data_IF_622272765041
#
_entry.id   IF_622272765041
#
_cell.length_a   1.000
_cell.length_b   1.000
_cell.length_c   1.000
_cell.angle_alpha   90.00
_cell.angle_beta   90.00
_cell.angle_gamma   90.00
#
_symmetry.space_group_name_H-M   'P 1'
#
loop_
_entity.id
_entity.type
_entity.pdbx_description
1 polymer ?
#
# COMPACT_ATOMS: atom_id res chain seq x y z
N UNK A 1 27.08 0.53 -9.49
CA UNK A 1 25.52 0.60 -9.83
C UNK A 1 24.60 1.47 -8.75
N UNK A 2 23.85 2.00 -8.83
CA UNK A 2 22.62 2.78 -7.81
C UNK A 2 22.14 1.85 -6.95
N UNK A 3 21.85 1.98 -5.60
CA UNK A 3 21.52 1.06 -4.64
C UNK A 3 19.87 0.75 -5.11
N UNK A 4 19.54 -0.66 -5.26
CA UNK A 4 17.69 -0.87 -5.55
C UNK A 4 17.11 -0.74 -4.58
N UNK A 5 15.96 -0.29 -3.89
CA UNK A 5 15.10 0.13 -2.94
C UNK A 5 15.10 -1.77 -2.33
N UNK A 6 14.86 -2.16 -3.41
CA UNK A 6 14.65 -3.73 -2.99
C UNK A 6 15.50 -4.75 -2.01
N UNK A 7 16.97 -4.17 -2.42
CA UNK A 7 18.16 -4.65 -1.46
C UNK A 7 18.00 -4.13 -0.03
N UNK A 8 17.54 -3.67 0.33
CA UNK A 8 17.08 -3.19 1.79
C UNK A 8 15.41 -3.49 2.02
N UNK A 9 14.77 -3.79 1.11
CA UNK A 9 13.20 -3.41 1.41
C UNK A 9 12.54 -5.02 1.79
N UNK A 10 13.07 -5.91 0.71
CA UNK A 10 12.71 -7.17 0.83
C UNK A 10 13.25 -7.98 1.75
N UNK A 11 14.24 -7.88 2.71
CA UNK A 11 14.96 -8.63 4.25
C UNK A 11 13.86 -8.32 5.06
N UNK A 12 13.70 -6.65 4.99
CA UNK A 12 12.83 -6.02 6.36
C UNK A 12 11.42 -6.41 6.04
N UNK A 13 10.70 -6.75 5.05
CA UNK A 13 9.30 -7.27 4.61
C UNK A 13 9.37 -8.96 4.75
N UNK A 14 10.31 -9.69 4.90
CA UNK A 14 10.44 -10.79 5.79
C UNK A 14 10.06 -10.71 6.77
N UNK A 15 10.99 -10.33 7.01
CA UNK A 15 11.57 -10.20 9.43
C UNK A 15 10.35 -9.63 9.24
N UNK A 16 9.43 -8.40 8.70
CA UNK A 16 8.08 -8.10 9.53
C UNK A 16 6.04 -9.10 9.72
N UNK A 17 6.72 -9.07 8.70
CA UNK A 17 5.43 -10.36 8.31
C UNK A 17 5.16 -11.43 7.91
N UNK A 18 6.15 -12.15 8.68
CA UNK A 18 6.69 -13.91 8.02
C UNK A 18 4.95 -14.78 7.91
N UNK A 19 4.40 -14.15 9.08
CA UNK A 19 2.75 -15.05 8.31
C UNK A 19 2.12 -14.40 7.39
N UNK A 20 2.34 -13.42 6.78
CA UNK A 20 1.67 -13.30 5.41
C UNK A 20 2.09 -13.43 4.55
N UNK A 21 1.19 -14.36 3.50
CA UNK A 21 1.09 -14.95 1.94
C UNK A 21 2.00 -14.10 1.19
N UNK A 22 2.97 -13.70 1.64
CA UNK A 22 3.81 -12.99 0.70
C UNK A 22 4.60 -14.19 -1.16
N UNK A 23 4.96 -14.09 -1.92
CA UNK A 23 5.12 -14.42 -3.14
C UNK A 23 5.98 -13.57 -3.61
N UNK A 24 7.33 -13.83 -3.86
CA UNK A 24 7.73 -12.95 -4.93
C UNK A 24 7.85 -12.43 -6.16
N UNK A 25 7.91 -11.24 -6.92
CA UNK A 25 7.04 -11.42 -7.98
C UNK A 25 7.85 -12.05 -9.31
N UNK A 26 7.54 -12.30 -10.04
CA UNK A 26 8.34 -13.16 -11.35
C UNK A 26 8.58 -12.18 -12.72
N UNK A 27 8.19 -10.88 -12.13
CA UNK A 27 8.97 -9.86 -12.99
C UNK A 27 9.67 -8.58 -12.53
N UNK A 28 10.54 -8.52 -13.46
CA UNK A 28 11.72 -7.62 -12.92
C UNK A 28 11.13 -6.19 -12.15
N UNK A 29 10.34 -5.51 -12.13
CA UNK A 29 10.14 -4.76 -11.34
C UNK A 29 8.87 -4.85 -9.60
N UNK A 30 8.17 -5.66 -9.48
CA UNK A 30 7.23 -6.51 -8.58
C UNK A 30 7.75 -7.48 -7.69
N UNK A 31 8.28 -6.56 -6.30
CA UNK A 31 9.11 -7.10 -5.59
C UNK A 31 8.39 -8.09 -4.75
N UNK A 32 7.42 -7.95 -4.54
CA UNK A 32 6.62 -8.53 -3.41
C UNK A 32 4.98 -9.04 -3.33
N UNK A 33 4.33 -9.39 -3.70
CA UNK A 33 2.96 -9.21 -3.45
C UNK A 33 2.42 -10.24 -2.19
N UNK A 34 0.91 -9.29 -1.69
CA UNK A 34 0.48 -10.25 -0.44
C UNK A 34 -0.79 -10.15 -1.00
N UNK A 35 -1.46 -11.63 -0.46
CA UNK A 35 -2.53 -11.97 -0.25
C UNK A 35 -3.67 -11.33 0.20
N UNK A 36 -4.71 -10.93 -0.02
CA UNK A 36 -5.68 -10.82 1.32
C UNK A 36 -6.48 -11.67 1.65
N UNK A 37 -6.80 -12.02 3.26
CA UNK A 37 -7.74 -12.79 3.28
C UNK A 37 -9.42 -12.73 2.63
N UNK A 38 -9.86 -11.96 1.97
CA UNK A 38 -11.33 -11.76 1.51
C UNK A 38 -10.49 -11.50 -0.23
N UNK A 39 -10.97 -12.39 -0.93
CA UNK A 39 -11.48 -12.46 -2.28
C UNK A 39 -11.59 -11.46 -2.53
N UNK A 40 -12.74 -10.45 -2.47
CA UNK A 40 -13.04 -9.50 -2.82
C UNK A 40 -12.34 -8.29 -3.12
N UNK A 41 -11.01 -8.04 -1.60
CA UNK A 41 -9.89 -7.39 -1.88
C UNK A 41 -9.15 -7.27 -2.48
N UNK A 42 -8.58 -8.61 -2.89
CA UNK A 42 -7.55 -9.06 -3.67
C UNK A 42 -6.10 -8.84 -2.68
N UNK A 43 -5.14 -8.84 -3.95
CA UNK A 43 -4.10 -8.80 -3.72
C UNK A 43 -3.43 -7.21 -3.71
N UNK A 44 -2.14 -7.13 -2.89
CA UNK A 44 -1.37 -6.15 -2.71
C UNK A 44 -0.16 -6.33 -3.33
N UNK A 45 0.38 -5.51 -4.44
CA UNK A 45 1.75 -5.43 -5.14
C UNK A 45 2.41 -4.46 -4.78
N UNK A 46 3.83 -4.44 -4.35
CA UNK A 46 4.82 -3.74 -3.78
C UNK A 46 5.84 -3.70 -5.91
N UNK A 47 6.00 -2.77 -6.05
CA UNK A 47 6.78 -2.03 -7.34
C UNK A 47 7.91 -1.11 -6.76
N UNK A 48 9.59 -1.52 -7.00
CA UNK A 48 10.48 -0.92 -7.42
C UNK A 48 10.43 -0.35 -8.26
N UNK A 49 10.21 1.13 -8.34
CA UNK A 49 10.35 2.28 -9.49
C UNK A 49 12.06 3.14 -9.29
N UNK A 50 12.76 2.22 -8.20
CA UNK A 50 13.92 2.72 -8.36
C UNK A 50 14.32 4.35 -7.26
N UNK A 51 13.76 5.05 -7.81
CA UNK A 51 13.54 6.34 -6.17
C UNK A 51 12.25 6.23 -5.55
N UNK A 52 11.23 5.95 -5.50
CA UNK A 52 10.20 5.26 -5.12
C UNK A 52 9.70 3.86 -5.09
N UNK A 53 8.73 3.85 -4.43
CA UNK A 53 8.35 2.08 -3.69
C UNK A 53 6.60 2.65 -4.12
N UNK A 54 6.10 1.91 -5.26
CA UNK A 54 4.39 2.29 -5.44
C UNK A 54 4.01 1.13 -5.24
N UNK A 55 3.39 1.22 -4.66
CA UNK A 55 1.80 0.14 -3.71
C UNK A 55 0.82 -0.04 -4.51
N UNK A 56 0.44 -1.13 -5.25
CA UNK A 56 -1.01 -1.38 -5.67
C UNK A 56 -1.64 -2.16 -4.94
N UNK A 57 -2.80 -1.47 -4.52
CA UNK A 57 -4.11 -2.23 -4.10
C UNK A 57 -5.15 -2.83 -4.81
N UNK A 58 -5.03 -4.06 -4.91
CA UNK A 58 -5.14 -4.68 -5.83
C UNK A 58 -5.58 -3.90 -7.28
N UNK A 59 -6.98 -3.65 -7.87
CA UNK A 59 -7.19 -2.95 -9.21
C UNK A 59 -7.98 -2.07 -8.82
N UNK A 60 -8.07 -1.24 -7.41
CA UNK A 60 -8.68 -0.23 -6.99
C UNK A 60 -7.68 1.39 -7.24
N UNK A 61 -6.62 1.02 -6.22
CA UNK A 61 -5.74 2.54 -6.30
C UNK A 61 -4.60 1.92 -6.31
N UNK A 62 -3.00 3.10 -6.36
CA UNK A 62 -2.16 2.88 -6.04
C UNK A 62 -1.79 3.69 -5.19
N UNK A 63 -0.69 4.11 -5.10
CA UNK A 63 0.01 5.18 -3.76
C UNK A 63 1.53 5.40 -4.30
N UNK A 64 2.56 6.25 -4.10
CA UNK A 64 3.83 6.09 -4.07
C UNK A 64 4.48 6.64 -2.65
N UNK A 65 5.53 6.14 -2.33
CA UNK A 65 6.18 6.42 -0.72
C UNK A 65 7.45 6.27 -1.75
N UNK A 66 7.91 7.93 -1.26
CA UNK A 66 9.56 8.37 -1.85
C UNK A 66 9.86 9.41 -0.49
N UNK A 67 10.85 9.51 -0.50
CA UNK A 67 11.47 10.25 0.41
C UNK A 67 11.66 11.83 -0.12
N UNK A 68 11.69 13.10 0.02
CA UNK A 68 11.57 14.36 -1.00
C UNK A 68 12.72 14.71 0.02
N UNK A 69 13.60 13.87 0.74
CA UNK A 69 14.48 15.20 1.44
C UNK A 69 15.83 14.57 0.31
N UNK A 70 16.22 15.75 -0.22
CA UNK A 70 17.33 15.48 -1.22
C UNK A 70 18.28 15.82 -0.63
N UNK A 71 18.96 16.02 0.55
CA UNK A 71 19.82 15.73 1.07
C UNK A 71 20.56 14.64 1.70
N UNK A 72 19.29 13.67 1.28
CA UNK A 72 19.89 12.59 2.49
C UNK A 72 20.42 11.32 1.34
N UNK A 73 21.49 10.46 1.69
CA UNK A 73 22.18 9.69 0.87
C UNK A 73 21.16 8.70 0.01
N UNK A 74 21.49 7.64 -0.90
CA UNK A 74 20.78 6.69 -1.18
C UNK A 74 20.46 5.93 -0.28
N UNK A 75 21.43 5.92 0.64
CA UNK A 75 20.96 4.55 1.58
C UNK A 75 20.08 5.24 3.02
N UNK A 76 20.28 6.29 3.12
CA UNK A 76 19.19 6.72 4.25
C UNK A 76 17.80 6.93 3.31
N UNK A 77 17.70 7.58 2.15
CA UNK A 77 16.71 7.45 1.57
C UNK A 77 15.85 6.56 1.68
N UNK A 78 16.84 4.91 1.19
CA UNK A 78 16.40 3.51 1.15
C UNK A 78 15.58 2.95 2.40
N UNK A 79 16.65 3.47 3.79
CA UNK A 79 15.88 3.06 4.91
C UNK A 79 14.58 4.17 5.57
N UNK A 80 14.55 5.35 4.93
CA UNK A 80 13.24 6.14 5.12
C UNK A 80 11.67 5.64 4.56
N UNK A 81 12.01 5.27 2.97
CA UNK A 81 10.96 4.73 2.01
C UNK A 81 10.75 2.98 2.36
N UNK A 82 11.72 2.43 3.44
CA UNK A 82 11.34 1.01 3.85
C UNK A 82 10.62 1.21 4.82
N UNK A 83 10.64 2.31 6.18
CA UNK A 83 10.64 2.49 6.98
C UNK A 83 8.90 3.02 6.49
N UNK A 84 8.81 3.78 6.33
CA UNK A 84 7.19 4.06 5.75
C UNK A 84 6.40 3.19 5.12
N UNK A 85 6.86 2.20 4.17
CA UNK A 85 6.68 0.90 3.56
C UNK A 85 6.16 0.18 4.85
N UNK A 86 7.34 -0.22 5.71
CA UNK A 86 6.53 -1.24 6.72
C UNK A 86 5.69 -0.57 7.71
N UNK A 87 5.48 0.37 8.13
CA UNK A 87 4.57 1.18 8.70
C UNK A 87 3.27 1.32 8.24
N UNK A 88 3.07 1.67 6.75
CA UNK A 88 2.09 2.04 5.88
C UNK A 88 1.00 -0.23 6.00
N UNK A 89 1.95 -1.08 5.54
CA UNK A 89 1.57 -2.38 5.48
C UNK A 89 1.02 -3.06 7.10
N UNK A 90 1.94 -2.55 8.16
CA UNK A 90 1.53 -2.67 9.56
C UNK A 90 0.10 -2.52 9.62
N UNK A 91 -0.22 -0.92 9.27
CA UNK A 91 -1.65 -0.59 9.69
C UNK A 91 -2.50 -1.41 8.25
N UNK A 92 -2.38 -1.26 7.48
CA UNK A 92 -2.81 -1.79 6.50
C UNK A 92 -3.50 -3.33 7.21
N UNK A 93 -2.79 -4.08 7.33
CA UNK A 93 -2.34 -5.85 7.64
C UNK A 93 -3.38 -5.52 8.74
N UNK A 94 -3.81 -4.70 10.10
CA UNK A 94 -4.63 -4.27 10.97
C UNK A 94 -5.61 -3.94 10.42
N UNK A 95 -5.92 -3.79 9.64
CA UNK A 95 -7.30 -3.11 9.33
C UNK A 95 -7.15 -1.47 9.88
N UNK A 96 -6.42 -1.06 9.67
CA UNK A 96 -6.77 0.40 10.08
C UNK A 96 -6.62 1.58 8.89
N UNK A 97 -6.04 1.09 7.68
CA UNK A 97 -5.86 1.57 6.43
C UNK A 97 -7.30 1.26 5.60
N UNK A 98 -8.26 2.13 5.55
CA UNK A 98 -9.39 2.30 4.81
C UNK A 98 -8.82 2.72 3.54
N UNK A 99 -9.31 2.13 2.11
CA UNK A 99 -8.77 2.49 0.52
C UNK A 99 -10.18 1.82 -0.21
N UNK A 100 -10.12 2.91 -1.20
CA UNK A 100 -11.14 3.08 -2.14
C UNK A 100 -10.83 3.84 -3.48
N UNK A 101 -11.71 3.33 -4.39
CA UNK A 101 -11.68 3.66 -5.96
C UNK A 101 -12.06 2.71 -7.16
N UNK A 102 -11.38 3.22 -7.73
CA UNK A 102 -12.04 2.15 -9.23
C UNK A 102 -11.39 1.93 -10.60
N UNK A 103 -10.05 1.53 -9.69
CA UNK A 103 -8.70 1.17 -10.51
C UNK A 103 -8.04 3.07 -11.54
N UNK A 104 -9.20 3.45 -11.96
CA UNK A 104 -8.26 4.85 -12.39
C UNK A 104 -8.37 6.24 -11.36
N UNK A 105 -8.99 6.47 -10.82
CA UNK A 105 -8.46 7.19 -9.33
C UNK A 105 -9.10 6.20 -7.87
N UNK A 106 -8.40 6.62 -7.02
CA UNK A 106 -8.72 6.26 -5.68
C UNK A 106 -8.16 6.48 -4.56
N UNK A 107 -7.81 5.87 -2.99
CA UNK A 107 -7.32 6.70 -2.36
C UNK A 107 -7.06 5.70 -1.11
N UNK A 108 -6.17 5.82 0.13
CA UNK A 108 -5.95 5.71 0.75
C UNK A 108 -6.24 6.75 2.12
N UNK A 109 -6.64 5.85 3.55
CA UNK A 109 -6.80 6.47 4.52
C UNK A 109 -6.45 6.00 6.05
N UNK A 110 -5.59 6.40 7.29
CA UNK A 110 -6.39 5.95 8.38
C UNK A 110 -7.69 6.47 8.62
N UNK A 111 -8.30 4.93 9.23
CA UNK A 111 -9.93 4.78 9.51
C UNK A 111 -10.31 5.86 10.21
N UNK A 112 -9.63 6.41 11.33
CA UNK A 112 -9.75 7.08 12.79
C UNK A 112 -10.10 9.02 11.72
N UNK A 113 -8.94 9.12 10.66
CA UNK A 113 -9.24 10.57 10.38
C UNK A 113 -10.74 10.63 9.14
N UNK A 114 -10.64 11.84 9.00
CA UNK A 114 -12.31 12.36 8.42
C UNK A 114 -12.79 11.92 7.39
N UNK A 115 -14.31 11.14 7.37
CA UNK A 115 -14.64 10.54 6.80
C UNK A 115 -14.53 10.91 5.35
N UNK A 116 -14.79 10.30 3.95
CA UNK A 116 -15.08 10.72 2.87
C UNK A 116 -16.46 11.70 2.83
N UNK A 117 -15.76 12.99 2.28
CA UNK A 117 -17.46 13.47 1.70
C UNK A 117 -18.16 13.17 0.57
N UNK A 118 -19.22 13.36 0.77
CA UNK A 118 -20.13 12.84 -0.19
C UNK A 118 -19.53 12.88 -1.96
N UNK A 119 -19.00 14.34 -2.34
CA UNK A 119 -18.80 14.45 -3.69
C UNK A 119 -17.57 13.28 -4.03
N UNK A 120 -16.61 13.05 -2.87
CA UNK A 120 -15.40 12.08 -3.09
C UNK A 120 -16.36 10.38 -3.18
N UNK A 121 -16.97 10.14 -2.56
CA UNK A 121 -17.60 8.59 -2.17
C UNK A 121 -18.42 8.48 -3.94
N UNK A 122 -19.21 9.91 -4.22
CA UNK A 122 -19.85 9.84 -5.83
C UNK A 122 -18.84 9.40 -6.85
N UNK A 123 -17.66 10.14 -7.11
CA UNK A 123 -16.83 10.42 -8.04
C UNK A 123 -15.86 8.84 -7.73
N UNK A 124 -15.28 8.59 -6.93
CA UNK A 124 -14.39 7.50 -6.51
C UNK A 124 -15.03 5.95 -5.67
N UNK A 125 -16.34 5.96 -6.39
CA UNK A 125 -16.92 4.82 -5.76
C UNK A 125 -17.42 4.90 -4.36
N UNK A 126 -18.46 4.40 -4.12
CA UNK A 126 -19.64 4.29 -2.72
C UNK A 126 -18.78 3.04 -1.26
N UNK A 127 -18.47 2.28 -2.28
CA UNK A 127 -17.97 1.11 -1.75
C UNK A 127 -16.27 0.99 -1.24
N UNK A 128 -15.90 0.92 0.10
CA UNK A 128 -14.73 1.06 0.72
C UNK A 128 -13.81 -0.26 1.65
N UNK A 129 -12.95 -0.47 1.44
CA UNK A 129 -12.56 -2.11 2.12
C UNK A 129 -11.57 -1.77 2.57
N UNK A 130 -10.78 -2.21 3.88
CA UNK A 130 -9.90 -2.76 4.68
C UNK A 130 -9.48 -4.09 4.05
N UNK A 131 -8.02 -4.82 4.68
CA UNK A 131 -7.50 -5.66 4.48
C UNK A 131 -8.28 -7.16 4.16
N UNK A 132 -9.22 -7.22 5.76
CA UNK A 132 -9.59 -8.60 5.96
C UNK A 132 -10.79 -8.28 5.23
N UNK A 133 -11.49 -7.03 4.50
CA UNK A 133 -12.68 -7.00 3.59
C UNK A 133 -13.38 -5.83 3.35
N UNK A 134 -14.30 -6.08 2.56
CA UNK A 134 -14.98 -4.50 2.33
C UNK A 134 -15.56 -4.12 3.68
N UNK A 135 -16.31 -2.80 4.04
CA UNK A 135 -16.44 -1.71 4.77
C UNK A 135 -18.39 -2.03 4.11
N UNK A 136 -19.22 -2.14 5.34
CA UNK A 136 -20.05 -1.87 5.46
C UNK A 136 -20.34 -0.51 5.01
N UNK A 137 -21.78 -0.40 4.07
CA UNK A 137 -21.69 0.94 3.75
C UNK A 137 -22.96 1.65 5.21
N UNK A 138 -21.84 2.62 5.86
CA UNK A 138 -22.58 3.50 6.64
C UNK A 138 -23.82 4.05 5.62
N UNK A 139 -25.00 3.55 6.13
CA UNK A 139 -26.16 4.25 5.42
C UNK A 139 -26.33 5.96 6.19
N UNK A 140 -26.49 6.48 4.94
CA UNK A 140 -26.60 7.91 5.65
C UNK A 140 -27.72 8.13 6.53
N UNK A 141 -27.31 8.45 7.80
CA UNK A 141 -28.16 9.05 8.55
C UNK A 141 -27.66 10.44 8.73
#
# INVERSE_FOLDING_TARGET
MPLQLSETLLPRLREAFPEQRMELGPEAHILATFYSPSPEVGALAIQDDGDEITIFLADRTHFHIECSDEQKTEQERAEDITTQVLEFLTKLFADEIEFYGTGASGGCRERQAKKRGFLSRLLLGGRSYVWSGPLAQSGDA
#
